data_IF_509498191187
#
_entry.id   IF_509498191187
#
_cell.length_a   1.000
_cell.length_b   1.000
_cell.length_c   1.000
_cell.angle_alpha   90.00
_cell.angle_beta   90.00
_cell.angle_gamma   90.00
#
_symmetry.space_group_name_H-M   'P 1'
#
loop_
_entity.id
_entity.type
_entity.pdbx_description
1 polymer ?
#
# COMPACT_ATOMS: atom_id res chain seq x y z
N UNK A 1 -0.70 -25.31 -22.34
CA UNK A 1 -1.18 -24.35 -23.48
C UNK A 1 -1.95 -25.11 -24.43
N UNK A 2 -1.34 -26.02 -24.85
CA UNK A 2 -1.77 -27.22 -25.98
C UNK A 2 -3.38 -27.36 -25.74
N UNK A 3 -3.95 -28.11 -24.37
CA UNK A 3 -4.70 -28.76 -24.02
C UNK A 3 -6.30 -27.42 -23.69
N UNK A 4 -5.05 -26.46 -23.63
CA UNK A 4 -6.80 -25.02 -23.25
C UNK A 4 -6.98 -24.51 -24.49
N UNK A 5 -6.02 -24.52 -25.47
CA UNK A 5 -6.35 -24.30 -27.29
C UNK A 5 -7.27 -25.27 -27.81
N UNK A 6 -7.20 -26.71 -27.25
CA UNK A 6 -8.04 -27.70 -27.78
C UNK A 6 -9.80 -27.44 -27.53
N UNK A 7 -9.13 -27.36 -26.12
CA UNK A 7 -10.60 -27.23 -25.30
C UNK A 7 -11.87 -26.00 -25.85
N UNK A 8 -10.87 -24.98 -25.84
CA UNK A 8 -11.81 -23.67 -26.30
C UNK A 8 -12.09 -24.12 -28.05
N UNK A 9 -11.43 -24.59 -28.77
CA UNK A 9 -11.56 -24.97 -29.90
C UNK A 9 -13.12 -25.87 -29.91
N UNK A 10 -12.78 -26.81 -29.23
CA UNK A 10 -13.94 -27.81 -29.21
C UNK A 10 -15.02 -27.32 -28.74
N UNK A 11 -15.01 -26.09 -27.60
CA UNK A 11 -16.05 -25.42 -27.31
C UNK A 11 -16.64 -24.28 -28.79
N UNK A 12 -16.36 -24.17 -29.83
CA UNK A 12 -16.16 -22.96 -30.63
C UNK A 12 -17.14 -23.86 -31.45
N UNK A 13 -16.48 -25.41 -32.04
CA UNK A 13 -16.97 -26.34 -32.68
C UNK A 13 -18.15 -26.51 -32.42
N UNK A 14 -18.95 -27.20 -30.94
CA UNK A 14 -19.61 -27.18 -30.54
C UNK A 14 -21.29 -26.07 -30.32
N UNK A 15 -20.61 -24.74 -30.05
CA UNK A 15 -21.60 -23.72 -30.23
C UNK A 15 -21.76 -23.57 -32.10
N UNK A 16 -21.23 -23.94 -32.66
CA UNK A 16 -21.61 -23.62 -34.12
C UNK A 16 -22.33 -24.94 -34.97
N UNK A 17 -22.23 -26.00 -34.41
CA UNK A 17 -22.85 -26.82 -34.42
C UNK A 17 -24.38 -27.05 -34.16
N UNK A 18 -24.50 -26.50 -32.73
CA UNK A 18 -25.60 -25.83 -32.32
C UNK A 18 -26.66 -25.21 -33.13
N UNK A 19 -25.53 -23.70 -33.38
CA UNK A 19 -26.25 -22.72 -34.30
C UNK A 19 -26.77 -22.94 -35.38
N UNK A 20 -26.17 -23.97 -35.79
CA UNK A 20 -26.10 -24.41 -37.52
C UNK A 20 -28.00 -25.47 -37.02
N UNK A 21 -28.38 -26.36 -36.20
CA UNK A 21 -28.77 -27.17 -35.86
C UNK A 21 -30.70 -26.76 -35.49
N UNK A 22 -30.08 -25.31 -34.26
CA UNK A 22 -31.03 -24.39 -33.97
C UNK A 22 -31.87 -23.57 -34.53
N UNK A 23 -30.61 -23.27 -35.58
CA UNK A 23 -31.22 -22.50 -37.14
C UNK A 23 -32.21 -22.84 -37.77
N UNK A 24 -32.29 -24.31 -38.04
CA UNK A 24 -32.42 -25.17 -39.15
C UNK A 24 -33.88 -25.54 -38.13
N UNK A 25 -33.92 -25.86 -36.92
CA UNK A 25 -35.26 -25.93 -36.54
C UNK A 25 -36.32 -25.01 -36.13
N UNK A 26 -35.44 -23.61 -35.26
CA UNK A 26 -36.67 -22.60 -35.61
C UNK A 26 -37.09 -22.23 -37.52
N UNK A 27 -36.41 -22.37 -38.26
CA UNK A 27 -36.85 -22.40 -39.89
C UNK A 27 -37.95 -22.80 -40.52
N UNK A 28 -37.68 -24.32 -39.13
CA UNK A 28 -38.88 -25.54 -39.47
C UNK A 28 -40.20 -25.11 -38.89
N UNK A 29 -39.68 -24.66 -37.77
CA UNK A 29 -41.43 -24.55 -36.71
C UNK A 29 -42.04 -23.88 -36.95
N UNK A 30 -41.41 -22.60 -37.76
CA UNK A 30 -41.90 -21.25 -38.36
C UNK A 30 -42.81 -21.98 -39.16
N UNK A 31 -42.14 -22.55 -40.37
CA UNK A 31 -42.58 -22.58 -41.79
C UNK A 31 -44.16 -23.45 -41.21
N UNK A 32 -44.03 -24.39 -40.72
CA UNK A 32 -44.82 -25.80 -40.25
C UNK A 32 -46.64 -24.95 -40.21
N UNK A 33 -46.46 -24.01 -39.53
CA UNK A 33 -47.63 -23.26 -39.17
C UNK A 33 -48.54 -22.57 -40.42
N UNK A 34 -47.30 -22.70 -40.96
CA UNK A 34 -47.72 -21.10 -42.26
C UNK A 34 -48.37 -22.60 -43.65
N UNK A 35 -47.82 -23.92 -43.61
CA UNK A 35 -48.19 -24.82 -44.58
C UNK A 35 -49.08 -25.53 -43.89
N UNK A 36 -49.79 -25.50 -42.70
CA UNK A 36 -51.05 -26.33 -42.27
C UNK A 36 -52.01 -24.80 -42.82
N UNK A 37 -52.06 -23.77 -42.73
CA UNK A 37 -52.91 -22.45 -43.17
C UNK A 37 -53.33 -22.66 -44.71
N UNK A 38 -52.54 -22.94 -45.14
CA UNK A 38 -52.48 -23.35 -46.65
C UNK A 38 -53.25 -24.77 -46.42
N UNK A 39 -52.80 -25.60 -46.30
CA UNK A 39 -53.73 -27.06 -46.28
C UNK A 39 -54.91 -26.41 -45.96
N UNK A 40 -55.38 -26.27 -44.97
CA UNK A 40 -56.74 -25.16 -44.50
C UNK A 40 -57.33 -24.78 -45.57
N UNK A 41 -56.77 -23.95 -46.03
CA UNK A 41 -57.68 -23.39 -47.94
C UNK A 41 -57.69 -24.17 -48.85
N UNK A 42 -56.53 -25.28 -49.09
CA UNK A 42 -57.10 -26.03 -50.00
C UNK A 42 -57.94 -27.14 -49.67
N UNK A 43 -58.40 -27.27 -48.48
CA UNK A 43 -59.21 -28.64 -47.92
C UNK A 43 -60.48 -27.80 -47.83
N UNK A 44 -60.62 -26.44 -48.11
CA UNK A 44 -62.20 -25.96 -47.97
C UNK A 44 -62.59 -25.64 -49.31
N UNK A 45 -61.65 -25.73 -49.99
CA UNK A 45 -62.36 -25.98 -51.93
C UNK A 45 -62.82 -26.97 -52.26
N UNK A 46 -62.32 -28.13 -51.21
CA UNK A 46 -62.97 -29.19 -51.61
C UNK A 46 -64.97 -29.60 -51.16
N UNK A 47 -65.30 -29.60 -50.61
CA UNK A 47 -66.75 -29.39 -50.47
C UNK A 47 -67.60 -28.61 -51.27
N UNK A 48 -66.84 -27.85 -52.12
CA UNK A 48 -68.09 -26.59 -52.94
C UNK A 48 -67.54 -27.65 -54.81
N UNK A 49 -66.34 -28.48 -54.61
CA UNK A 49 -65.89 -28.86 -55.76
C UNK A 49 -66.32 -30.51 -55.80
N UNK A 50 -67.02 -30.88 -54.75
CA UNK A 50 -67.75 -32.12 -54.37
C UNK A 50 -69.06 -32.10 -55.13
N UNK A 51 -69.26 -30.78 -54.46
CA UNK A 51 -71.09 -30.55 -55.11
C UNK A 51 -71.19 -30.35 -56.44
N UNK A 52 -69.83 -29.73 -57.26
CA UNK A 52 -70.37 -29.11 -58.39
C UNK A 52 -69.75 -30.92 -58.94
N UNK A 53 -69.20 -31.57 -58.83
CA UNK A 53 -69.10 -33.12 -59.31
C UNK A 53 -70.06 -34.12 -59.96
N UNK A 54 -70.72 -34.07 -58.17
CA UNK A 54 -72.10 -34.72 -57.94
C UNK A 54 -72.98 -33.77 -58.81
N UNK A 55 -73.42 -32.37 -58.96
CA UNK A 55 -74.38 -32.65 -59.70
C UNK A 55 -73.74 -32.34 -61.38
N UNK A 56 -73.14 -32.64 -61.57
CA UNK A 56 -72.29 -32.57 -62.88
C UNK A 56 -72.61 -34.10 -63.47
N UNK A 57 -72.87 -35.05 -62.47
CA UNK A 57 -73.30 -36.67 -62.93
C UNK A 57 -74.96 -37.05 -62.61
N UNK A 58 -75.43 -35.76 -62.33
CA UNK A 58 -76.83 -36.36 -62.17
C UNK A 58 -77.39 -35.88 -63.20
N UNK A 59 -78.69 -36.96 -63.30
CA UNK A 59 -79.44 -36.88 -64.50
C UNK A 59 -80.54 -35.70 -64.48
N UNK A 60 -80.88 -35.39 -63.59
CA UNK A 60 -81.72 -33.97 -63.45
C UNK A 60 -81.17 -32.47 -62.89
N UNK A 61 -81.81 -31.73 -64.10
CA UNK A 61 -81.17 -30.44 -63.68
C UNK A 61 -80.74 -29.66 -62.32
N UNK A 62 -80.45 -29.38 -61.59
CA UNK A 62 -80.27 -29.10 -60.40
C UNK A 62 -80.14 -27.73 -60.35
N UNK A 63 -80.89 -27.11 -60.91
CA UNK A 63 -81.95 -25.57 -60.70
C UNK A 63 -83.22 -25.85 -60.92
N UNK A 64 -83.70 -27.03 -61.66
CA UNK A 64 -84.98 -26.79 -62.35
C UNK A 64 -86.02 -28.35 -62.08
N UNK A 65 -85.22 -29.13 -61.47
CA UNK A 65 -85.34 -30.72 -60.92
C UNK A 65 -86.41 -31.42 -61.84
N UNK A 66 -85.99 -31.30 -63.24
CA UNK A 66 -86.31 -31.68 -64.14
C UNK A 66 -85.40 -32.94 -65.11
N UNK A 67 -85.61 -33.88 -65.00
CA UNK A 67 -84.76 -34.83 -66.33
C UNK A 67 -84.03 -33.80 -67.48
N UNK A 68 -82.85 -33.89 -67.62
CA UNK A 68 -81.91 -33.24 -68.43
C UNK A 68 -82.41 -34.03 -70.19
N UNK A 69 -82.81 -34.49 -70.26
CA UNK A 69 -82.93 -35.24 -71.60
C UNK A 69 -84.80 -34.56 -72.18
N UNK A 70 -85.38 -33.98 -70.41
CA UNK A 70 -86.48 -33.11 -71.10
C UNK A 70 -86.26 -31.57 -71.34
N UNK A 71 -85.04 -30.98 -70.62
CA UNK A 71 -84.80 -30.01 -70.57
C UNK A 71 -83.77 -29.50 -71.52
N UNK A 72 -83.17 -30.98 -72.08
CA UNK A 72 -82.60 -30.20 -73.60
C UNK A 72 -83.70 -30.22 -74.81
N UNK A 73 -84.88 -31.24 -74.46
CA UNK A 73 -86.25 -31.31 -75.89
C UNK A 73 -87.16 -30.02 -75.46
N UNK A 74 -87.08 -29.20 -74.35
CA UNK A 74 -87.54 -28.26 -74.15
C UNK A 74 -86.62 -26.54 -74.26
N UNK A 75 -85.84 -26.78 -74.67
CA UNK A 75 -85.04 -25.55 -74.53
C UNK A 75 -84.94 -24.81 -73.27
N UNK A 76 -84.16 -25.40 -72.29
CA UNK A 76 -84.05 -24.77 -70.92
C UNK A 76 -83.36 -23.54 -71.02
N UNK A 77 -84.37 -22.16 -70.58
CA UNK A 77 -83.81 -20.97 -70.95
C UNK A 77 -83.11 -20.43 -69.88
N UNK A 78 -82.46 -21.02 -68.69
CA UNK A 78 -81.76 -20.92 -67.90
C UNK A 78 -80.15 -21.59 -67.69
N UNK A 79 -79.78 -22.21 -68.65
CA UNK A 79 -78.85 -22.37 -69.08
C UNK A 79 -78.37 -22.65 -70.36
N UNK A 80 -77.48 -22.12 -71.24
CA UNK A 80 -76.85 -22.86 -72.35
C UNK A 80 -75.24 -23.50 -72.19
N UNK A 81 -74.98 -24.07 -71.35
CA UNK A 81 -74.16 -25.01 -71.04
C UNK A 81 -74.31 -26.21 -69.60
N UNK A 82 -74.44 -27.32 -70.13
CA UNK A 82 -74.29 -28.32 -69.42
C UNK A 82 -72.77 -28.32 -68.98
N UNK A 83 -72.80 -29.13 -67.38
CA UNK A 83 -71.82 -28.61 -66.79
C UNK A 83 -71.08 -29.99 -67.18
N UNK A 84 -69.53 -30.26 -67.62
CA UNK A 84 -68.65 -31.34 -68.05
C UNK A 84 -68.22 -32.39 -67.05
N UNK A 85 -68.77 -33.58 -67.14
CA UNK A 85 -69.10 -33.99 -65.61
C UNK A 85 -66.95 -34.94 -66.05
N UNK A 86 -66.86 -34.78 -67.40
CA UNK A 86 -65.31 -35.32 -67.01
C UNK A 86 -64.42 -34.50 -66.11
N UNK A 87 -64.58 -32.88 -66.82
CA UNK A 87 -63.80 -31.79 -66.39
C UNK A 87 -63.94 -31.93 -65.10
N UNK A 88 -65.04 -31.61 -64.43
CA UNK A 88 -65.13 -31.57 -63.24
C UNK A 88 -64.86 -32.49 -62.30
N UNK A 89 -64.84 -33.71 -62.18
CA UNK A 89 -64.16 -34.65 -61.62
C UNK A 89 -62.25 -34.83 -61.99
N UNK A 90 -62.30 -34.79 -63.14
CA UNK A 90 -60.61 -34.14 -63.55
C UNK A 90 -60.18 -32.60 -62.02
N UNK A 91 -61.00 -31.83 -62.02
CA UNK A 91 -60.61 -30.60 -61.23
C UNK A 91 -60.81 -31.01 -59.86
N UNK A 92 -61.67 -32.04 -59.41
CA UNK A 92 -61.62 -32.34 -57.76
C UNK A 92 -60.60 -33.49 -57.39
N UNK A 93 -60.05 -34.08 -59.04
CA UNK A 93 -59.24 -35.08 -58.20
C UNK A 93 -57.90 -34.38 -58.52
N UNK A 94 -57.54 -33.42 -59.28
CA UNK A 94 -56.17 -32.51 -58.78
C UNK A 94 -56.11 -31.71 -57.90
N UNK A 95 -57.85 -30.91 -57.30
CA UNK A 95 -57.54 -30.45 -55.63
C UNK A 95 -57.35 -31.44 -54.75
N UNK A 96 -57.88 -32.92 -54.61
CA UNK A 96 -57.22 -33.68 -53.89
C UNK A 96 -55.99 -34.21 -53.95
N UNK A 97 -54.87 -34.00 -55.22
CA UNK A 97 -53.94 -34.64 -55.03
C UNK A 97 -53.22 -33.50 -54.57
N UNK A 98 -53.34 -31.97 -54.52
CA UNK A 98 -52.76 -30.70 -54.52
C UNK A 98 -52.45 -31.50 -52.78
N UNK A 99 -54.27 -30.96 -52.14
CA UNK A 99 -54.18 -31.79 -50.31
C UNK A 99 -53.64 -32.80 -50.18
N UNK A 100 -53.27 -33.70 -50.66
CA UNK A 100 -52.67 -35.03 -50.37
C UNK A 100 -51.07 -34.56 -50.16
N UNK A 101 -50.73 -33.77 -51.37
CA UNK A 101 -49.36 -33.70 -51.96
C UNK A 101 -48.78 -32.61 -50.65
N UNK A 102 -49.73 -31.68 -50.08
CA UNK A 102 -49.89 -30.45 -49.57
C UNK A 102 -49.52 -31.33 -47.55
N UNK A 103 -50.33 -32.15 -47.40
CA UNK A 103 -49.73 -33.08 -46.52
C UNK A 103 -48.89 -33.97 -46.09
N UNK A 104 -48.48 -34.69 -47.64
CA UNK A 104 -47.26 -35.39 -47.40
C UNK A 104 -45.76 -34.08 -47.34
N UNK A 105 -45.71 -33.09 -47.50
CA UNK A 105 -45.02 -32.22 -47.36
C UNK A 105 -44.90 -31.59 -45.93
N UNK A 106 -46.16 -31.63 -45.06
CA UNK A 106 -46.47 -30.80 -43.19
C UNK A 106 -45.83 -32.22 -42.80
N UNK A 107 -45.91 -33.44 -43.09
CA UNK A 107 -45.54 -34.76 -42.82
C UNK A 107 -43.96 -34.55 -42.64
N UNK A 108 -43.33 -34.32 -43.85
CA UNK A 108 -41.91 -34.45 -43.98
C UNK A 108 -41.95 -33.38 -43.03
N UNK A 109 -42.05 -31.93 -43.13
CA UNK A 109 -41.48 -30.91 -42.18
C UNK A 109 -41.12 -31.74 -40.93
N UNK A 110 -42.33 -31.82 -40.06
CA UNK A 110 -43.02 -32.29 -39.29
C UNK A 110 -41.87 -33.82 -38.71
N UNK A 111 -41.49 -34.75 -39.45
CA UNK A 111 -40.77 -35.63 -39.44
C UNK A 111 -39.04 -35.11 -38.66
N UNK A 112 -38.97 -33.86 -39.90
CA UNK A 112 -37.19 -33.35 -39.76
C UNK A 112 -37.46 -32.64 -38.67
N UNK A 113 -38.48 -31.95 -38.15
CA UNK A 113 -38.31 -31.11 -37.13
C UNK A 113 -38.19 -32.02 -35.65
N UNK A 114 -39.16 -33.21 -35.84
CA UNK A 114 -38.72 -34.15 -34.57
C UNK A 114 -36.99 -35.31 -34.25
N UNK A 115 -36.62 -35.02 -35.86
CA UNK A 115 -35.24 -35.85 -35.49
C UNK A 115 -34.57 -34.28 -35.22
N UNK A 116 -34.53 -33.31 -35.48
CA UNK A 116 -33.94 -32.03 -35.02
C UNK A 116 -34.05 -31.60 -33.19
N UNK A 117 -35.24 -31.80 -33.06
CA UNK A 117 -35.11 -31.68 -31.33
C UNK A 117 -34.50 -32.29 -30.49
N UNK A 118 -34.31 -34.12 -30.76
CA UNK A 118 -33.03 -34.10 -29.81
C UNK A 118 -31.78 -34.19 -30.15
N UNK A 119 -31.61 -33.67 -31.43
CA UNK A 119 -30.68 -33.30 -31.98
C UNK A 119 -29.49 -31.70 -31.17
N UNK A 120 -30.43 -30.80 -31.02
CA UNK A 120 -30.79 -29.80 -30.44
C UNK A 120 -30.15 -29.63 -28.90
N UNK A 121 -31.06 -30.63 -28.13
CA UNK A 121 -30.91 -31.26 -26.53
C UNK A 121 -29.57 -31.60 -26.91
N UNK A 122 -29.02 -32.46 -27.43
CA UNK A 122 -27.94 -33.23 -27.45
C UNK A 122 -26.95 -31.90 -27.83
N UNK A 123 -26.49 -31.09 -28.62
CA UNK A 123 -26.06 -30.26 -28.54
C UNK A 123 -25.64 -29.29 -28.00
N UNK A 124 -26.68 -28.54 -26.96
CA UNK A 124 -26.79 -27.85 -26.11
C UNK A 124 -26.08 -28.52 -24.83
N UNK A 125 -26.66 -29.92 -24.20
CA UNK A 125 -25.47 -30.22 -23.47
C UNK A 125 -24.08 -30.74 -24.08
N UNK A 126 -23.66 -30.65 -24.92
CA UNK A 126 -22.25 -30.78 -25.32
C UNK A 126 -21.30 -29.40 -24.89
N UNK A 127 -22.59 -28.29 -25.74
CA UNK A 127 -22.05 -26.73 -25.48
C UNK A 127 -21.51 -26.78 -23.87
N UNK A 128 -22.61 -27.36 -23.09
CA UNK A 128 -22.68 -27.01 -21.51
C UNK A 128 -21.66 -27.65 -20.92
N UNK A 129 -20.98 -29.07 -21.41
CA UNK A 129 -19.91 -29.82 -20.59
C UNK A 129 -18.53 -29.24 -21.63
N UNK A 130 -18.87 -28.88 -22.95
CA UNK A 130 -17.19 -28.45 -23.41
C UNK A 130 -17.26 -26.82 -22.47
N UNK A 131 -18.43 -25.59 -22.49
CA UNK A 131 -18.02 -24.54 -21.21
C UNK A 131 -17.12 -25.42 -19.91
N UNK A 132 -18.18 -26.16 -19.18
CA UNK A 132 -17.67 -26.96 -18.22
C UNK A 132 -15.97 -26.88 -17.98
N UNK A 133 -15.98 -27.72 -19.08
CA UNK A 133 -13.74 -28.21 -19.38
C UNK A 133 -13.13 -27.01 -19.24
N UNK A 134 -13.46 -26.28 -20.32
CA UNK A 134 -12.86 -24.91 -20.43
C UNK A 134 -12.69 -24.37 -18.96
N UNK A 135 -14.01 -23.82 -18.35
CA UNK A 135 -13.90 -23.19 -17.31
C UNK A 135 -12.80 -23.55 -16.04
N UNK A 136 -12.86 -24.85 -15.61
CA UNK A 136 -12.19 -26.04 -15.52
C UNK A 136 -10.63 -25.65 -15.59
N UNK A 137 -10.38 -25.81 -16.46
CA UNK A 137 -8.81 -25.19 -17.18
C UNK A 137 -8.35 -24.00 -16.72
N UNK A 138 -9.08 -23.21 -17.07
CA UNK A 138 -8.83 -21.97 -17.00
C UNK A 138 -8.39 -21.73 -15.19
N UNK A 139 -9.47 -21.95 -14.49
CA UNK A 139 -9.40 -21.91 -13.10
C UNK A 139 -8.40 -22.16 -11.87
N UNK A 140 -8.25 -23.54 -12.91
CA UNK A 140 -6.89 -24.38 -12.64
C UNK A 140 -5.48 -23.67 -12.78
N UNK A 141 -5.58 -23.17 -13.65
CA UNK A 141 -4.51 -22.02 -14.44
C UNK A 141 -4.21 -20.95 -14.07
N UNK A 142 -5.10 -20.13 -13.48
CA UNK A 142 -5.10 -18.96 -12.95
C UNK A 142 -5.24 -18.96 -11.21
N UNK A 143 -5.70 -20.02 -10.51
CA UNK A 143 -5.20 -20.52 -9.17
C UNK A 143 -3.52 -20.79 -9.19
N UNK A 144 -3.12 -21.37 -10.14
CA UNK A 144 -1.48 -22.02 -10.13
C UNK A 144 -1.05 -20.63 -10.61
N UNK A 145 -1.38 -19.00 -11.39
CA UNK A 145 -0.40 -18.22 -11.34
C UNK A 145 -0.29 -17.22 -10.60
N UNK A 146 -1.98 -17.58 -9.37
CA UNK A 146 -2.10 -16.69 -8.30
C UNK A 146 -0.81 -17.21 -7.38
N UNK A 147 -0.74 -18.37 -7.19
CA UNK A 147 0.02 -18.77 -6.18
C UNK A 147 1.38 -19.01 -6.43
N UNK A 148 1.95 -18.63 -7.82
CA UNK A 148 3.28 -18.43 -8.41
C UNK A 148 3.88 -17.37 -8.15
N UNK A 149 2.60 -16.25 -8.38
CA UNK A 149 2.79 -14.86 -7.90
C UNK A 149 2.89 -14.62 -6.54
N UNK A 150 2.43 -15.06 -5.93
CA UNK A 150 2.44 -14.66 -4.23
C UNK A 150 3.98 -15.14 -3.87
N UNK A 151 4.40 -17.05 -4.18
CA UNK A 151 5.61 -17.51 -3.89
C UNK A 151 7.02 -16.65 -4.59
N UNK A 152 6.99 -16.01 -5.61
CA UNK A 152 7.97 -15.38 -6.44
C UNK A 152 7.98 -13.85 -5.31
N UNK A 153 7.00 -13.61 -4.73
CA UNK A 153 6.86 -12.08 -3.82
C UNK A 153 7.56 -12.75 -2.28
N UNK A 154 6.86 -13.77 -1.86
CA UNK A 154 7.52 -13.79 -0.41
C UNK A 154 9.09 -14.55 -0.91
N UNK A 155 9.56 -15.09 -2.02
CA UNK A 155 10.81 -15.01 -2.19
C UNK A 155 11.25 -14.02 -2.20
N UNK A 156 11.08 -12.72 -2.83
CA UNK A 156 11.66 -11.63 -3.29
C UNK A 156 11.80 -10.71 -1.93
N UNK A 157 10.50 -11.07 -1.06
CA UNK A 157 10.32 -10.43 0.63
C UNK A 157 11.65 -10.85 1.48
N UNK A 158 11.89 -12.36 1.31
CA UNK A 158 13.01 -13.41 1.93
C UNK A 158 14.70 -12.56 1.38
N UNK A 159 14.74 -12.64 0.06
CA UNK A 159 15.49 -11.91 -0.01
C UNK A 159 16.18 -10.41 0.54
N UNK A 160 14.96 -9.60 0.30
CA UNK A 160 15.18 -8.34 0.59
C UNK A 160 15.22 -8.21 2.18
N UNK A 161 15.00 -8.80 3.09
CA UNK A 161 14.73 -8.99 4.19
C UNK A 161 16.47 -9.36 4.85
N UNK A 162 17.01 -10.02 4.10
CA UNK A 162 18.39 -10.72 4.35
C UNK A 162 19.26 -9.71 4.09
N UNK A 163 18.98 -8.97 2.89
CA UNK A 163 19.62 -7.98 2.83
C UNK A 163 19.84 -6.61 4.11
N UNK A 164 18.34 -6.08 4.46
CA UNK A 164 18.04 -5.36 5.38
C UNK A 164 18.55 -5.82 7.06
N UNK A 165 18.59 -6.96 7.15
CA UNK A 165 19.32 -8.10 8.53
C UNK A 165 21.08 -7.48 8.28
N UNK A 166 21.26 -7.44 6.95
CA UNK A 166 23.18 -7.57 6.92
C UNK A 166 23.25 -5.70 7.28
N UNK A 167 22.88 -4.69 6.42
CA UNK A 167 22.34 -3.51 6.51
C UNK A 167 22.41 -3.12 8.32
N UNK A 168 21.41 -3.49 8.64
CA UNK A 168 21.00 -3.40 10.54
C UNK A 168 22.38 -3.65 10.92
N UNK A 169 22.98 -4.94 10.71
CA UNK A 169 23.95 -5.28 12.00
C UNK A 169 25.48 -4.80 11.32
N UNK A 170 25.83 -4.08 10.06
CA UNK A 170 26.81 -2.93 10.44
C UNK A 170 26.75 -1.79 10.66
N UNK A 171 25.44 -1.25 10.42
CA UNK A 171 24.98 0.23 11.33
C UNK A 171 25.28 -0.18 12.71
N UNK A 172 24.50 -1.41 13.26
CA UNK A 172 25.05 -1.69 14.90
C UNK A 172 26.38 -1.62 15.45
N UNK A 173 27.00 -2.35 14.33
CA UNK A 173 28.82 -2.13 14.77
C UNK A 173 29.45 -1.07 14.88
N UNK A 174 28.62 -0.58 13.55
CA UNK A 174 29.70 1.23 13.72
C UNK A 174 28.81 2.11 15.04
N UNK A 175 27.48 1.98 15.60
CA UNK A 175 27.21 2.20 16.34
C UNK A 175 28.18 2.20 17.62
N UNK A 176 28.00 0.52 17.91
CA UNK A 176 28.86 0.35 18.96
C UNK A 176 30.67 0.78 19.25
N UNK A 177 31.28 1.06 17.81
CA UNK A 177 32.12 1.65 17.63
C UNK A 177 31.57 3.17 18.29
N UNK A 178 30.95 3.73 17.56
CA UNK A 178 31.28 5.28 18.31
C UNK A 178 30.93 5.58 19.60
N UNK A 179 30.15 4.55 20.57
CA UNK A 179 29.70 4.61 21.54
C UNK A 179 30.99 4.39 22.72
N UNK A 180 32.03 3.29 22.17
CA UNK A 180 33.28 3.22 22.36
C UNK A 180 34.43 4.01 22.57
N UNK A 181 34.27 5.05 21.39
CA UNK A 181 35.19 6.17 21.17
C UNK A 181 34.37 7.06 21.96
N UNK A 182 33.21 7.63 22.57
CA UNK A 182 32.50 8.52 22.79
C UNK A 182 32.96 8.30 24.60
N UNK A 183 33.14 6.74 25.29
CA UNK A 183 33.16 6.34 26.36
C UNK A 183 34.60 7.40 26.77
N UNK A 184 35.51 6.67 25.90
CA UNK A 184 36.97 6.98 25.81
C UNK A 184 37.17 8.60 25.82
N UNK A 185 36.52 9.01 24.97
CA UNK A 185 36.50 10.50 25.07
C UNK A 185 35.97 11.80 26.71
N UNK A 186 34.85 10.63 27.00
CA UNK A 186 34.58 11.39 28.37
C UNK A 186 35.66 10.62 29.32
N UNK A 187 36.12 9.69 29.42
CA UNK A 187 37.63 9.10 30.49
C UNK A 187 38.55 10.23 30.24
N UNK A 188 39.02 10.37 28.93
CA UNK A 188 40.23 11.93 28.98
C UNK A 188 39.83 13.15 29.44
N UNK A 189 38.35 13.41 29.18
CA UNK A 189 37.98 14.59 29.88
C UNK A 189 37.63 14.57 30.90
N UNK A 190 37.25 13.90 32.02
CA UNK A 190 37.22 13.46 33.11
C UNK A 190 38.66 13.23 33.53
N UNK A 191 39.39 12.56 33.33
CA UNK A 191 40.85 13.00 33.60
C UNK A 191 41.93 14.23 33.41
N UNK A 192 41.42 14.80 32.52
CA UNK A 192 41.81 16.49 32.36
C UNK A 192 41.27 17.26 33.40
N UNK A 193 40.40 17.13 34.02
CA UNK A 193 38.81 17.84 35.03
C UNK A 193 39.78 17.70 35.90
N UNK A 194 40.30 16.34 36.41
CA UNK A 194 40.57 16.09 37.62
C UNK A 194 42.21 16.68 37.73
N UNK A 195 43.28 16.57 36.62
CA UNK A 195 44.43 17.24 37.23
C UNK A 195 44.55 19.18 36.75
N UNK A 196 43.50 19.40 36.38
CA UNK A 196 42.55 20.97 36.26
C UNK A 196 42.67 21.15 37.85
N UNK A 197 41.55 20.07 38.45
CA UNK A 197 41.24 20.69 39.80
C UNK A 197 42.07 20.60 40.61
N UNK A 198 42.97 19.82 40.91
CA UNK A 198 44.57 19.86 41.56
C UNK A 198 45.18 20.81 41.61
N UNK A 199 44.75 21.86 40.28
CA UNK A 199 46.17 22.94 40.22
C UNK A 199 45.38 24.11 40.53
N UNK A 200 43.63 24.26 40.40
CA UNK A 200 43.10 25.44 40.76
C UNK A 200 42.62 25.03 42.03
N UNK A 201 42.49 23.85 42.94
CA UNK A 201 42.85 24.02 44.63
C UNK A 201 43.60 24.10 45.25
N UNK A 202 44.92 24.23 44.70
CA UNK A 202 46.05 25.05 45.05
C UNK A 202 45.98 26.19 45.09
N UNK A 203 45.62 26.70 43.79
CA UNK A 203 45.64 27.93 43.67
C UNK A 203 44.42 28.77 44.49
N UNK A 204 43.18 28.30 44.79
CA UNK A 204 42.16 28.56 45.52
C UNK A 204 42.20 28.79 46.98
N UNK A 205 43.37 27.77 47.40
CA UNK A 205 43.40 27.70 48.63
C UNK A 205 44.57 29.08 49.21
N UNK A 206 45.62 28.85 48.19
CA UNK A 206 46.53 30.23 48.38
C UNK A 206 45.92 31.46 48.17
N UNK A 207 44.75 31.56 47.69
CA UNK A 207 44.08 32.86 46.92
C UNK A 207 42.99 33.27 48.67
N UNK A 208 42.59 32.46 48.66
CA UNK A 208 41.43 32.28 50.25
C UNK A 208 42.29 32.84 51.55
N UNK A 209 43.38 32.21 51.47
CA UNK A 209 44.30 32.47 52.34
C UNK A 209 44.63 34.11 53.04
N UNK A 210 44.77 34.35 51.38
CA UNK A 210 45.67 35.65 51.32
C UNK A 210 43.94 36.98 51.30
N UNK A 211 42.77 36.21 50.66
CA UNK A 211 41.53 36.95 50.68
C UNK A 211 41.10 37.43 52.33
N UNK A 212 41.33 35.86 53.30
CA UNK A 212 41.12 36.22 54.64
C UNK A 212 42.08 37.16 55.43
N UNK A 213 42.92 36.89 55.06
CA UNK A 213 44.19 37.83 55.87
C UNK A 213 43.85 39.45 55.59
N UNK A 214 43.79 40.20 54.16
CA UNK A 214 43.34 41.11 53.48
C UNK A 214 41.98 41.97 53.87
N UNK A 215 41.04 41.23 53.95
CA UNK A 215 39.61 41.87 54.13
C UNK A 215 39.16 41.39 56.01
N UNK A 216 39.02 40.00 56.19
CA UNK A 216 38.74 39.55 57.62
C UNK A 216 38.29 37.84 57.17
N UNK A 217 38.73 37.28 59.34
CA UNK A 217 38.59 35.70 58.81
C UNK A 217 37.63 35.03 58.28
N UNK A 218 36.39 35.45 58.17
CA UNK A 218 35.19 35.34 57.73
C UNK A 218 35.45 34.62 56.13
N UNK A 219 35.88 35.59 55.23
CA UNK A 219 35.63 36.07 53.84
C UNK A 219 36.18 34.62 53.10
N UNK A 220 35.99 34.31 51.93
CA UNK A 220 36.03 32.96 50.77
C UNK A 220 36.21 33.39 49.72
N UNK A 221 37.56 33.14 49.39
CA UNK A 221 37.88 32.94 47.94
C UNK A 221 37.67 31.84 47.38
N UNK A 222 37.44 31.98 46.24
CA UNK A 222 37.82 30.71 45.24
C UNK A 222 37.95 31.01 43.28
N UNK A 223 38.51 30.36 42.92
CA UNK A 223 39.47 30.28 41.45
C UNK A 223 39.19 29.31 40.80
N UNK A 224 38.25 29.25 39.84
CA UNK A 224 37.55 28.40 39.09
C UNK A 224 38.25 28.09 37.66
N UNK A 225 38.16 27.54 36.45
CA UNK A 225 38.88 27.64 35.59
C UNK A 225 36.34 26.86 34.91
N UNK A 226 36.20 27.87 34.54
CA UNK A 226 35.05 27.60 33.43
C UNK A 226 35.45 27.15 31.79
N UNK A 227 34.19 27.36 30.78
CA UNK A 227 34.35 27.44 29.42
C UNK A 227 34.45 28.29 29.07
N UNK A 228 34.50 29.51 29.66
CA UNK A 228 34.07 31.13 29.35
C UNK A 228 35.50 31.65 29.92
N UNK A 229 36.64 31.04 30.56
CA UNK A 229 37.63 31.67 31.08
C UNK A 229 37.47 31.57 32.67
N UNK A 230 39.04 32.14 33.40
CA UNK A 230 39.23 32.08 34.52
C UNK A 230 38.25 33.29 35.64
N UNK A 231 37.24 32.44 36.29
CA UNK A 231 36.49 32.68 37.24
C UNK A 231 36.84 33.02 39.03
N UNK A 232 36.91 34.23 39.48
CA UNK A 232 37.41 34.70 40.50
C UNK A 232 36.38 35.42 41.42
N UNK A 233 36.33 34.31 42.40
CA UNK A 233 34.99 34.83 43.53
C UNK A 233 35.46 35.19 45.14
N UNK A 234 34.79 35.93 45.72
CA UNK A 234 35.11 36.47 47.03
C UNK A 234 33.87 36.92 47.60
N UNK A 235 33.64 36.14 48.61
CA UNK A 235 32.53 36.33 49.62
C UNK A 235 32.74 36.40 50.93
N UNK A 236 32.05 37.85 51.18
CA UNK A 236 32.33 38.94 52.11
C UNK A 236 31.07 39.18 52.72
N UNK A 237 30.19 38.32 53.53
CA UNK A 237 29.68 38.65 54.19
C UNK A 237 28.30 38.53 52.99
N UNK A 238 27.81 37.88 52.15
CA UNK A 238 27.49 38.14 50.59
C UNK A 238 27.89 38.69 49.46
N UNK A 239 27.68 38.54 48.19
CA UNK A 239 28.29 39.19 47.03
C UNK A 239 28.13 40.63 46.70
N UNK A 240 29.00 41.01 47.44
CA UNK A 240 29.64 42.70 47.12
C UNK A 240 30.49 43.08 45.81
N UNK A 241 29.76 43.40 44.80
CA UNK A 241 30.71 43.90 43.71
C UNK A 241 30.93 45.52 43.69
N UNK A 242 31.54 45.67 44.80
CA UNK A 242 32.83 47.06 44.91
C UNK A 242 33.90 47.11 43.92
N UNK A 243 34.16 48.27 43.54
CA UNK A 243 35.62 47.89 41.93
C UNK A 243 36.20 47.65 43.31
N UNK A 244 36.30 47.72 44.37
CA UNK A 244 37.55 47.38 45.23
C UNK A 244 37.63 46.44 45.18
N UNK A 245 36.85 45.65 45.44
CA UNK A 245 36.53 43.69 45.52
C UNK A 245 37.20 43.33 43.79
N UNK A 246 36.80 43.71 42.96
CA UNK A 246 37.67 43.72 41.67
C UNK A 246 38.74 43.58 41.53
N UNK A 247 39.72 44.97 41.77
CA UNK A 247 41.01 44.98 41.85
C UNK A 247 41.51 44.39 42.95
N UNK A 248 41.11 43.79 43.98
CA UNK A 248 41.03 43.20 45.16
C UNK A 248 41.90 41.44 44.61
N UNK A 249 40.64 41.38 43.59
CA UNK A 249 40.27 39.79 43.28
C UNK A 249 42.07 39.79 42.31
N UNK A 250 42.09 40.68 41.64
CA UNK A 250 43.36 40.28 40.71
C UNK A 250 44.94 40.41 41.60
N UNK A 251 45.10 41.75 42.49
CA UNK A 251 46.14 41.12 43.18
C UNK A 251 45.94 40.52 44.08
N UNK A 252 44.88 39.65 44.56
CA UNK A 252 45.11 38.33 45.50
C UNK A 252 45.35 36.98 44.76
N UNK A 253 45.02 37.19 43.55
CA UNK A 253 44.88 36.11 42.48
C UNK A 253 47.01 36.33 42.06
N UNK A 254 47.17 37.11 42.01
CA UNK A 254 48.69 37.23 41.39
C UNK A 254 49.44 37.52 42.52
N UNK A 255 49.28 37.43 43.65
CA UNK A 255 49.85 36.91 44.97
C UNK A 255 50.05 35.65 45.31
N UNK A 256 48.66 34.83 45.21
CA UNK A 256 48.57 33.37 45.00
C UNK A 256 49.36 33.16 44.26
N UNK A 257 49.95 33.28 43.04
CA UNK A 257 50.55 32.79 41.80
C UNK A 257 52.00 32.81 42.42
N UNK A 258 52.43 34.12 42.69
CA UNK A 258 53.62 34.30 43.52
C UNK A 258 54.05 33.41 44.81
N UNK A 259 53.07 33.29 46.05
CA UNK A 259 53.57 32.43 46.74
C UNK A 259 53.53 30.65 46.26
N UNK A 260 53.19 30.27 45.17
CA UNK A 260 52.85 29.27 44.73
C UNK A 260 54.53 29.04 43.42
N UNK A 261 55.05 30.43 43.05
CA UNK A 261 56.17 30.51 42.23
C UNK A 261 57.08 29.95 43.35
N UNK A 262 57.22 31.09 44.58
CA UNK A 262 58.18 30.78 45.67
C UNK A 262 58.40 29.10 45.87
N UNK A 263 57.09 28.17 46.02
CA UNK A 263 57.40 27.12 46.49
C UNK A 263 57.30 25.72 45.21
N UNK A 264 57.58 26.58 44.28
CA UNK A 264 58.05 25.93 43.20
C UNK A 264 57.13 24.99 42.12
N UNK A 265 55.80 25.44 42.73
CA UNK A 265 54.42 24.84 42.11
C UNK A 265 54.42 25.10 40.99
N UNK A 266 54.60 26.16 40.26
CA UNK A 266 54.93 26.89 39.23
C UNK A 266 55.81 27.10 37.95
N UNK A 267 55.96 27.47 36.79
CA UNK A 267 56.44 27.91 36.13
C UNK A 267 56.82 29.52 35.63
N UNK A 268 56.23 30.47 36.60
CA UNK A 268 55.95 31.90 36.54
C UNK A 268 57.37 31.86 37.45
N UNK A 269 58.06 33.50 37.28
CA UNK A 269 58.67 33.87 38.17
C UNK A 269 58.27 34.10 39.42
N UNK A 270 59.03 34.07 40.03
CA UNK A 270 58.93 33.96 41.64
C UNK A 270 59.21 35.32 42.41
N UNK A 271 58.72 36.79 41.49
CA UNK A 271 58.80 37.91 41.35
C UNK A 271 57.62 38.72 40.68
N UNK A 272 57.27 39.40 41.33
CA UNK A 272 55.78 40.10 40.99
C UNK A 272 55.99 42.03 41.29
N UNK A 273 56.01 42.49 40.05
CA UNK A 273 55.92 44.44 40.28
C UNK A 273 55.06 44.64 39.83
N UNK A 274 53.92 45.27 40.72
CA UNK A 274 52.19 45.80 40.44
C UNK A 274 52.77 47.19 40.51
N UNK A 275 52.07 48.24 39.41
CA UNK A 275 52.33 49.25 39.04
C UNK A 275 50.85 49.64 39.87
N UNK A 276 50.11 48.93 40.71
CA UNK A 276 49.17 49.33 41.29
C UNK A 276 48.28 48.39 42.62
N UNK A 277 47.53 48.16 43.21
CA UNK A 277 46.43 49.44 43.11
C UNK A 277 46.68 50.74 43.69
N UNK A 278 45.85 52.06 43.37
CA UNK A 278 46.13 52.94 44.40
C UNK A 278 45.68 53.18 45.51
N UNK A 279 45.47 53.54 46.30
CA UNK A 279 45.17 53.54 47.55
C UNK A 279 42.95 53.65 47.81
N UNK A 280 43.11 54.63 46.38
CA UNK A 280 41.54 55.30 45.69
C UNK A 280 40.64 53.85 45.67
N UNK A 281 41.37 52.92 45.14
CA UNK A 281 41.06 51.68 44.63
C UNK A 281 40.46 50.66 45.66
N UNK A 282 41.71 50.83 46.85
CA UNK A 282 41.42 49.13 47.56
C UNK A 282 40.77 49.87 49.36
N UNK A 283 40.86 51.00 49.76
CA UNK A 283 40.51 51.31 50.87
C UNK A 283 41.90 51.66 51.76
N UNK A 284 41.71 52.47 52.50
CA UNK A 284 42.90 52.56 53.21
C UNK A 284 43.53 51.11 54.33
N UNK A 285 42.31 50.65 55.07
CA UNK A 285 42.84 49.17 55.77
C UNK A 285 43.01 48.27 54.91
N UNK A 286 42.94 47.75 54.10
CA UNK A 286 43.01 46.66 52.40
C UNK A 286 44.47 47.19 52.36
N UNK A 287 44.46 47.99 51.83
CA UNK A 287 45.90 48.76 51.53
C UNK A 287 47.14 48.72 52.69
N UNK A 288 47.11 49.07 53.65
CA UNK A 288 47.57 48.78 54.82
C UNK A 288 48.00 47.38 55.14
N UNK A 289 47.43 46.81 55.14
CA UNK A 289 47.30 45.35 55.19
C UNK A 289 48.38 44.57 54.26
N UNK A 290 47.90 44.90 53.01
CA UNK A 290 48.70 44.63 52.17
C UNK A 290 50.37 44.73 52.22
N UNK A 291 50.74 45.79 52.35
CA UNK A 291 52.24 46.09 52.57
C UNK A 291 52.75 45.66 54.14
N UNK A 292 52.07 45.23 55.08
CA UNK A 292 52.50 44.56 56.04
C UNK A 292 52.47 42.97 56.08
N UNK A 293 51.40 42.22 54.78
CA UNK A 293 51.88 41.24 54.35
C UNK A 293 52.93 40.90 53.88
N UNK A 294 53.41 41.97 52.96
CA UNK A 294 54.76 41.72 52.08
C UNK A 294 55.97 42.48 53.16
N UNK A 295 55.83 42.75 54.01
CA UNK A 295 57.05 43.89 55.00
C UNK A 295 57.34 42.26 56.19
N UNK A 296 56.34 41.97 56.85
CA UNK A 296 56.79 40.94 58.11
C UNK A 296 57.67 40.03 57.89
N UNK A 297 58.88 40.34 58.63
CA UNK A 297 59.50 38.66 58.96
C UNK A 297 58.36 37.09 59.40
N UNK A 298 57.25 37.30 59.68
CA UNK A 298 56.82 36.71 59.54
C UNK A 298 55.59 35.68 58.76
N UNK A 299 55.89 36.75 57.28
CA UNK A 299 54.72 36.49 56.42
C UNK A 299 54.86 35.30 55.74
N UNK A 300 56.70 34.96 55.40
CA UNK A 300 56.75 33.89 55.24
C UNK A 300 56.59 32.34 56.12
N UNK A 301 56.62 32.33 57.20
CA UNK A 301 56.53 31.30 58.27
C UNK A 301 55.05 30.97 58.60
N UNK A 302 54.41 31.77 58.25
CA UNK A 302 52.82 31.45 57.90
C UNK A 302 51.81 31.23 57.21
N UNK A 303 52.39 31.54 55.67
CA UNK A 303 51.76 31.30 54.48
C UNK A 303 52.38 30.03 53.80
N UNK A 304 53.53 29.60 54.78
CA UNK A 304 54.21 28.43 54.81
C UNK A 304 53.89 27.23 55.51
N UNK A 305 52.72 27.31 56.50
CA UNK A 305 52.08 26.54 57.26
C UNK A 305 50.90 26.69 57.44
N UNK A 306 49.87 26.73 56.19
CA UNK A 306 48.55 26.38 55.85
C UNK A 306 48.33 24.37 56.06
N UNK A 307 49.08 23.58 56.91
CA UNK A 307 49.15 22.14 56.60
C UNK A 307 48.67 22.30 57.85
N UNK A 308 46.69 21.98 57.65
CA UNK A 308 45.88 21.41 58.73
C UNK A 308 45.53 20.05 57.70
N UNK A 309 46.95 18.86 58.39
CA UNK A 309 46.43 17.57 58.66
C UNK A 309 47.67 16.75 58.34
N UNK A 310 48.65 16.65 59.75
CA UNK A 310 49.15 15.50 60.14
C UNK A 310 49.16 14.85 61.74
N UNK A 311 48.29 14.76 62.01
CA UNK A 311 48.38 13.53 63.25
C UNK A 311 47.26 12.44 63.12
N UNK A 312 47.39 11.53 61.93
CA UNK A 312 47.22 10.53 62.17
C UNK A 312 47.81 9.24 61.50
N UNK A 313 48.39 7.97 62.34
CA UNK A 313 49.43 7.21 61.88
C UNK A 313 50.66 6.95 62.36
N UNK A 314 50.91 7.38 63.68
CA UNK A 314 51.58 6.03 64.15
C UNK A 314 51.66 4.48 63.46
N UNK A 315 51.66 4.09 62.95
CA UNK A 315 52.35 2.87 63.21
C UNK A 315 53.80 2.10 61.85
#
# INVERSE_FOLDING_TARGET
MAELGKARKALLDAREELRRTDEERIRLDAQVPAERQVLTLLSSEIPSLSAAAENAASQVCPICEVPIDKALAEKCGLSHKLHDETECRARLAAKRQEVGDQKQKIDGLEARLKTLQPAAALGRQQVEQAEKRVQAIESVRDTRASVWQAATRLKEGVERFAELSTERDEVRKRLRGLDDKLTKERERLAAFRDKQGLTFGRITQKFSAIIRRLVNENAKGSVTLSGNGLEILVDVDGDRRTAAIESLKVLAFDLACLCLSIEGATRVPAFLVHDSPREADLGLSIYDELFRLKVGPEGSARLGTIDGARSIARD
#
